data_IF_281783492241
#
_entry.id   IF_281783492241
#
_cell.length_a   1.000
_cell.length_b   1.000
_cell.length_c   1.000
_cell.angle_alpha   90.00
_cell.angle_beta   90.00
_cell.angle_gamma   90.00
#
_symmetry.space_group_name_H-M   'P 1'
#
loop_
_entity.id
_entity.type
_entity.pdbx_description
1 polymer ?
#
# COMPACT_ATOMS: atom_id res chain seq x y z
N UNK A 1 -1.55 1.55 -12.90
CA UNK A 1 -0.78 0.11 -13.36
C UNK A 1 -1.67 -1.05 -12.85
N UNK A 2 -1.80 -1.40 -11.76
CA UNK A 2 -2.29 -2.18 -11.53
C UNK A 2 -3.92 -2.65 -11.73
N UNK A 3 -4.30 -1.61 -11.39
CA UNK A 3 -5.53 -1.25 -11.81
C UNK A 3 -6.06 -2.25 -12.99
N UNK A 4 -5.08 -1.00 -14.34
CA UNK A 4 -5.38 -1.07 -15.30
C UNK A 4 -5.29 -2.59 -15.73
N UNK A 5 -3.94 -2.96 -15.58
CA UNK A 5 -3.34 -4.49 -15.58
C UNK A 5 -4.57 -5.65 -15.22
N UNK A 6 -5.28 -5.28 -14.32
CA UNK A 6 -6.98 -6.26 -14.05
C UNK A 6 -7.83 -5.74 -14.74
N UNK A 7 -8.16 -4.54 -15.34
CA UNK A 7 -8.62 -4.39 -16.19
C UNK A 7 -9.10 -4.62 -17.58
N UNK A 8 -7.62 -5.13 -18.25
CA UNK A 8 -7.43 -5.89 -19.22
C UNK A 8 -7.12 -7.47 -18.83
N UNK A 9 -6.91 -7.51 -18.40
CA UNK A 9 -6.58 -9.22 -17.92
C UNK A 9 -7.98 -10.34 -17.17
N UNK A 10 -8.57 -9.32 -16.68
CA UNK A 10 -9.94 -10.26 -15.79
C UNK A 10 -9.29 -10.73 -14.50
N UNK A 11 -10.15 -10.92 -13.59
CA UNK A 11 -9.56 -11.10 -12.22
C UNK A 11 -8.77 -12.50 -12.40
N UNK A 12 -9.24 -13.29 -13.06
CA UNK A 12 -8.83 -15.18 -13.07
C UNK A 12 -7.00 -15.05 -13.32
N UNK A 13 -6.50 -13.43 -12.17
CA UNK A 13 -5.06 -13.49 -12.46
C UNK A 13 -4.18 -14.76 -12.08
N UNK A 14 -3.30 -15.33 -12.48
CA UNK A 14 -2.22 -15.73 -11.78
C UNK A 14 -0.88 -15.43 -11.00
N UNK A 15 -0.60 -16.32 -10.31
CA UNK A 15 0.99 -16.21 -8.84
C UNK A 15 2.19 -15.06 -10.46
N UNK A 16 1.97 -15.36 -11.42
CA UNK A 16 3.07 -14.82 -12.59
C UNK A 16 2.97 -13.58 -12.79
N UNK A 17 1.31 -13.33 -12.65
CA UNK A 17 0.25 -12.16 -13.25
C UNK A 17 0.68 -10.78 -11.97
N UNK A 18 1.05 -11.15 -10.84
CA UNK A 18 1.07 -10.66 -9.54
C UNK A 18 2.68 -10.11 -9.53
N UNK A 19 3.42 -10.98 -10.32
CA UNK A 19 5.19 -10.58 -10.72
C UNK A 19 5.32 -9.27 -11.53
N UNK A 20 4.22 -9.40 -12.64
CA UNK A 20 4.30 -8.66 -13.61
C UNK A 20 3.98 -7.17 -13.15
N UNK A 21 2.64 -7.23 -12.00
CA UNK A 21 1.67 -5.94 -11.91
C UNK A 21 2.91 -5.55 -10.64
N UNK A 22 3.91 -6.28 -9.92
CA UNK A 22 4.92 -5.57 -9.27
C UNK A 22 5.87 -5.07 -9.81
N UNK A 23 6.35 -5.38 -10.80
CA UNK A 23 7.22 -4.80 -12.11
C UNK A 23 6.81 -3.82 -12.18
N UNK A 24 5.31 -3.61 -12.58
CA UNK A 24 5.04 -2.43 -13.46
C UNK A 24 4.59 -1.06 -12.25
N UNK A 25 4.40 -1.65 -11.06
CA UNK A 25 4.15 -0.66 -9.84
C UNK A 25 5.73 -0.06 -9.37
N UNK A 26 6.91 -0.73 -9.67
CA UNK A 26 8.08 -0.78 -9.40
C UNK A 26 8.47 -0.13 -10.30
N UNK A 27 8.39 -0.03 -11.58
CA UNK A 27 8.92 1.27 -12.81
C UNK A 27 8.03 2.29 -12.89
N UNK A 28 6.76 2.58 -12.38
CA UNK A 28 6.03 3.78 -12.05
C UNK A 28 6.66 4.50 -10.80
N UNK A 29 6.69 3.86 -9.93
CA UNK A 29 7.67 4.32 -8.57
C UNK A 29 8.89 5.14 -9.05
N UNK A 30 9.88 4.13 -9.56
CA UNK A 30 11.02 5.03 -10.23
C UNK A 30 11.30 6.08 -11.47
N UNK A 31 9.71 6.06 -12.29
CA UNK A 31 9.80 6.87 -13.32
C UNK A 31 9.42 8.16 -12.24
N UNK A 32 8.14 8.21 -10.89
CA UNK A 32 8.26 9.28 -10.82
C UNK A 32 8.86 9.73 -10.05
N UNK A 33 9.40 9.09 -9.22
CA UNK A 33 10.21 9.84 -8.12
C UNK A 33 12.08 10.38 -9.57
N UNK A 34 12.24 9.75 -10.40
CA UNK A 34 13.19 10.37 -11.49
C UNK A 34 12.93 11.65 -12.16
N UNK A 35 11.14 11.33 -12.10
CA UNK A 35 10.90 12.89 -12.96
C UNK A 35 10.50 13.93 -11.90
N UNK A 36 10.86 13.80 -10.47
CA UNK A 36 10.38 14.44 -9.74
C UNK A 36 10.53 15.92 -9.65
N UNK A 37 9.83 16.38 -9.42
CA UNK A 37 9.75 17.88 -9.02
C UNK A 37 8.66 18.40 -7.74
N UNK A 38 8.60 17.87 -7.09
CA UNK A 38 8.03 17.78 -5.48
C UNK A 38 8.68 17.42 -4.80
N UNK A 39 8.63 17.84 -3.42
CA UNK A 39 9.14 16.78 -2.18
C UNK A 39 8.15 15.87 -1.62
N UNK A 40 7.32 15.65 -2.16
CA UNK A 40 6.04 14.67 -1.61
C UNK A 40 5.82 14.00 -2.44
N UNK A 41 6.03 12.73 -2.33
CA UNK A 41 4.93 11.50 -3.12
C UNK A 41 4.17 10.28 -2.26
N UNK A 42 2.94 10.51 -3.09
CA UNK A 42 2.24 9.14 -1.90
C UNK A 42 2.59 7.66 -3.42
N UNK A 43 2.76 6.94 -2.62
CA UNK A 43 2.51 5.38 -3.37
C UNK A 43 1.86 4.33 -3.17
N UNK A 44 0.64 4.14 -3.87
CA UNK A 44 -0.39 3.40 -3.39
C UNK A 44 -0.05 2.03 -4.54
N UNK A 45 0.11 1.02 -3.52
CA UNK A 45 0.26 -0.33 -3.88
C UNK A 45 1.82 -0.61 -4.11
N UNK A 46 2.58 -0.46 -3.08
CA UNK A 46 3.88 -0.60 -2.83
C UNK A 46 3.87 -2.01 -2.48
N UNK A 47 5.32 -2.66 -2.60
CA UNK A 47 5.90 -4.11 -2.23
C UNK A 47 5.23 -4.61 -1.21
N UNK A 48 5.26 -3.84 0.17
CA UNK A 48 4.33 -4.83 1.03
C UNK A 48 2.85 -5.47 0.63
N UNK A 49 2.28 -4.26 0.01
CA UNK A 49 1.13 -4.61 -0.60
C UNK A 49 0.77 -5.81 -1.43
N UNK A 50 1.90 -5.54 -2.31
CA UNK A 50 1.83 -6.79 -3.03
C UNK A 50 2.31 -8.25 -2.93
N UNK A 51 3.81 -7.83 -1.62
CA UNK A 51 3.72 -9.41 -0.65
C UNK A 51 2.41 -10.16 -0.46
N UNK A 52 1.74 -9.04 0.79
CA UNK A 52 0.60 -9.36 1.10
C UNK A 52 -0.92 -9.96 0.59
N UNK A 53 -0.81 -9.03 -1.40
CA UNK A 53 -1.18 -10.04 -1.94
C UNK A 53 -0.83 -11.41 -2.69
N UNK A 54 0.04 -11.61 -2.89
CA UNK A 54 0.70 -12.97 -2.97
C UNK A 54 0.06 -13.76 -1.45
N UNK A 55 0.75 -13.68 -0.76
CA UNK A 55 0.91 -14.59 0.42
C UNK A 55 -0.70 -15.07 0.66
N UNK A 56 -1.86 -13.92 0.37
CA UNK A 56 -3.05 -14.21 0.78
C UNK A 56 -4.00 -15.06 -0.64
N UNK A 57 -3.13 -14.65 -2.06
CA UNK A 57 -3.80 -15.24 -3.18
C UNK A 57 -3.40 -16.71 -3.01
N UNK A 58 -1.92 -16.64 -2.71
CA UNK A 58 -0.95 -17.84 -3.69
C UNK A 58 -0.22 -18.73 -2.51
N UNK A 59 -0.38 -18.18 -1.19
CA UNK A 59 0.48 -18.98 -0.44
C UNK A 59 1.86 -18.69 -0.24
N UNK A 60 2.20 -18.09 -1.20
CA UNK A 60 3.52 -17.77 -1.64
C UNK A 60 4.04 -16.14 -1.98
N UNK A 61 5.40 -15.67 -1.90
CA UNK A 61 5.97 -14.95 -2.55
C UNK A 61 6.57 -14.28 -3.46
N UNK A 62 7.11 -14.18 -4.40
CA UNK A 62 7.79 -14.16 -5.47
C UNK A 62 9.43 -13.62 -4.77
N UNK A 63 10.43 -13.87 -4.66
CA UNK A 63 11.52 -13.58 -4.18
C UNK A 63 12.30 -12.03 -4.51
N UNK A 64 11.62 -11.88 -6.11
CA UNK A 64 11.87 -10.55 -6.65
C UNK A 64 11.52 -9.35 -5.59
N UNK A 65 9.76 -9.58 -5.53
CA UNK A 65 9.28 -8.94 -4.20
C UNK A 65 10.11 -8.65 -2.67
N UNK A 66 10.17 -9.45 -2.65
CA UNK A 66 10.73 -9.33 -1.04
C UNK A 66 12.29 -8.87 -1.65
N UNK A 67 13.14 -8.98 -2.48
CA UNK A 67 14.73 -7.72 -2.47
C UNK A 67 13.76 -6.89 -3.06
N UNK A 68 12.84 -6.56 -3.63
CA UNK A 68 12.55 -4.62 -3.54
C UNK A 68 12.13 -4.41 -2.40
N UNK A 69 11.68 -4.83 -1.32
CA UNK A 69 11.03 -4.81 -0.06
C UNK A 69 12.29 -4.35 1.05
N UNK A 70 13.21 -5.30 0.89
CA UNK A 70 14.59 -4.69 0.94
C UNK A 70 15.24 -3.74 0.52
N UNK A 71 15.10 -2.84 -0.63
CA UNK A 71 16.22 -2.11 -1.15
C UNK A 71 15.15 -0.71 -1.25
N UNK A 72 14.50 -0.81 -0.82
CA UNK A 72 12.95 0.35 -0.79
C UNK A 72 13.01 0.65 0.70
N UNK A 73 12.78 2.26 0.92
CA UNK A 73 12.48 2.03 2.24
C UNK A 73 11.48 3.74 1.68
N UNK A 74 10.29 4.14 2.85
CA UNK A 74 9.33 5.13 2.84
C UNK A 74 9.36 6.02 4.10
N UNK A 75 9.35 7.12 4.07
CA UNK A 75 9.58 8.24 5.46
C UNK A 75 8.32 7.61 6.27
N UNK A 76 7.12 7.37 6.08
CA UNK A 76 5.60 7.20 6.36
C UNK A 76 4.58 6.35 5.80
N UNK A 77 4.35 5.36 6.56
CA UNK A 77 3.02 4.61 5.95
C UNK A 77 2.06 5.04 6.48
N UNK A 78 0.93 5.23 5.91
CA UNK A 78 -0.44 5.69 5.96
C UNK A 78 -1.24 4.51 5.81
N UNK A 79 -1.44 3.51 6.99
CA UNK A 79 -2.57 2.68 7.21
C UNK A 79 -3.93 2.59 7.33
N UNK A 80 -4.69 3.06 5.74
CA UNK A 80 -6.42 3.08 6.09
C UNK A 80 -6.80 2.07 6.64
N UNK A 81 -7.91 1.89 7.69
CA UNK A 81 -8.69 1.21 8.61
C UNK A 81 -9.45 1.14 7.55
N UNK A 82 -10.45 -0.23 8.22
CA UNK A 82 -11.69 -1.21 7.57
C UNK A 82 -12.89 -0.51 7.85
N UNK A 83 -13.12 0.72 8.75
CA UNK A 83 -14.17 1.12 9.47
C UNK A 83 -15.11 2.34 8.14
N UNK A 84 -14.65 1.99 6.84
CA UNK A 84 -15.62 2.68 6.16
C UNK A 84 -16.31 1.71 5.42
N UNK A 85 -17.49 1.74 5.19
CA UNK A 85 -18.50 1.10 4.60
C UNK A 85 -18.15 0.21 2.99
N UNK A 86 -17.88 -1.20 3.07
CA UNK A 86 -17.68 -1.55 1.94
C UNK A 86 -18.77 -1.29 0.44
N UNK A 87 -18.09 -1.11 -0.50
CA UNK A 87 -18.53 -0.44 -1.96
C UNK A 87 -18.30 -1.46 -2.78
N UNK A 88 -18.86 -2.07 -3.76
CA UNK A 88 -18.45 -2.56 -4.55
C UNK A 88 -18.15 -2.30 -5.94
N UNK A 89 -17.00 -2.95 -6.33
CA UNK A 89 -16.63 -2.14 -7.91
C UNK A 89 -15.64 -3.47 -8.29
N UNK A 90 -15.80 -3.63 -9.61
CA UNK A 90 -14.83 -4.88 -10.88
C UNK A 90 -14.18 -5.36 -9.88
N UNK A 91 -12.95 -4.79 -9.41
CA UNK A 91 -11.73 -4.93 -8.77
C UNK A 91 -11.48 -5.67 -7.60
N UNK A 92 -13.04 -4.42 -6.57
CA UNK A 92 -12.56 -4.71 -4.83
C UNK A 92 -12.85 -6.26 -5.08
N UNK A 93 -11.66 -6.90 -4.22
CA UNK A 93 -12.30 -8.61 -3.31
C UNK A 93 -12.53 -8.06 -1.95
N UNK A 94 -13.00 -9.22 -1.63
CA UNK A 94 -13.48 -9.63 -0.03
C UNK A 94 -13.97 -8.48 0.50
N UNK A 95 -15.62 -8.57 0.21
CA UNK A 95 -16.60 -8.00 1.02
C UNK A 95 -17.01 -8.61 2.33
N UNK A 96 -16.29 -9.31 2.90
CA UNK A 96 -16.50 -9.89 4.04
C UNK A 96 -15.54 -9.05 5.17
N UNK A 97 -16.49 -8.46 6.72
CA UNK A 97 -15.66 -7.88 7.46
C UNK A 97 -14.65 -8.12 8.04
N UNK A 98 -15.14 -9.76 8.54
CA UNK A 98 -14.37 -9.87 9.25
C UNK A 98 -12.75 -10.59 8.59
N UNK A 99 -12.80 -10.90 6.76
CA UNK A 99 -12.02 -10.94 6.30
C UNK A 99 -10.83 -9.55 6.11
N UNK A 100 -11.52 -8.81 6.13
CA UNK A 100 -11.06 -7.28 5.95
C UNK A 100 -10.10 -6.86 7.55
N UNK A 101 -11.23 -7.05 8.42
CA UNK A 101 -10.37 -7.04 9.92
C UNK A 101 -8.90 -8.13 10.02
N UNK A 102 -8.87 -9.13 9.06
CA UNK A 102 -7.49 -9.98 9.02
C UNK A 102 -6.45 -8.96 8.34
N UNK A 103 -7.30 -9.12 6.97
CA UNK A 103 -6.37 -8.08 6.29
C UNK A 103 -5.04 -6.78 6.92
N UNK A 104 -6.64 -6.38 7.54
CA UNK A 104 -6.21 -4.91 8.30
C UNK A 104 -5.09 -5.14 9.30
N UNK A 105 -5.10 -6.46 9.89
CA UNK A 105 -4.00 -6.98 11.08
C UNK A 105 -2.25 -7.41 10.37
N UNK A 106 -2.78 -7.92 9.13
CA UNK A 106 -1.32 -8.68 8.46
C UNK A 106 -0.77 -7.09 8.04
N UNK A 107 -1.32 -6.34 7.37
CA UNK A 107 -0.58 -5.18 6.83
C UNK A 107 -0.42 -4.20 8.26
N UNK A 108 -0.96 -3.96 9.38
CA UNK A 108 -0.19 -3.42 10.25
C UNK A 108 0.52 -4.18 11.61
N UNK A 109 1.02 -5.47 10.88
CA UNK A 109 1.79 -6.45 11.82
C UNK A 109 3.11 -6.20 10.79
N UNK A 110 2.76 -6.07 9.44
CA UNK A 110 3.87 -5.53 8.52
C UNK A 110 4.72 -4.55 8.87
N UNK A 111 3.48 -3.31 9.00
CA UNK A 111 4.32 -2.01 9.33
C UNK A 111 5.25 -1.88 11.08
N UNK A 112 4.45 -2.42 11.31
CA UNK A 112 5.60 -2.54 12.99
C UNK A 112 6.22 -3.66 12.64
N UNK A 113 6.75 -4.24 11.73
CA UNK A 113 7.92 -5.06 11.88
C UNK A 113 8.88 -4.12 10.98
N UNK A 114 8.40 -3.33 10.03
CA UNK A 114 9.39 -2.96 9.04
C UNK A 114 10.26 -2.30 9.69
N UNK A 115 10.30 -1.20 10.80
CA UNK A 115 10.67 -0.43 11.89
C UNK A 115 10.30 0.89 11.20
N UNK A 116 9.88 1.56 10.07
CA UNK A 116 9.19 2.80 9.75
C UNK A 116 8.41 3.10 10.32
N UNK A 117 8.05 4.35 10.40
CA UNK A 117 6.89 5.67 10.91
C UNK A 117 6.01 5.29 10.58
N UNK A 118 4.19 4.84 11.16
CA UNK A 118 3.37 4.68 10.23
C UNK A 118 2.37 5.21 11.12
N UNK A 119 1.35 5.31 10.73
CA UNK A 119 0.01 6.06 11.70
C UNK A 119 -1.38 5.06 11.07
N UNK A 120 -2.60 5.39 11.45
CA UNK A 120 -3.38 4.73 11.03
C UNK A 120 -4.51 5.29 11.03
N UNK A 121 -5.24 5.63 9.68
CA UNK A 121 -6.09 6.40 9.17
C UNK A 121 -7.06 6.08 9.55
N UNK A 122 -8.14 6.64 10.19
CA UNK A 122 -9.66 6.62 10.28
C UNK A 122 -10.87 7.28 10.63
N UNK A 123 -11.90 6.75 9.99
CA UNK A 123 -13.10 8.15 10.29
C UNK A 123 -13.71 8.02 8.54
N UNK A 124 -14.93 8.87 8.70
CA UNK A 124 -15.19 9.04 7.56
C UNK A 124 -14.31 9.73 6.33
N UNK A 125 -14.74 10.07 5.47
CA UNK A 125 -13.44 10.56 4.15
C UNK A 125 -12.89 11.85 4.25
N UNK A 126 -13.77 12.86 5.27
CA UNK A 126 -13.44 14.32 5.24
C UNK A 126 -12.35 13.88 6.49
N UNK A 127 -12.73 13.31 8.13
CA UNK A 127 -11.87 13.07 8.62
C UNK A 127 -10.38 12.19 8.33
N UNK A 128 -10.79 11.36 7.54
CA UNK A 128 -9.29 10.68 6.95
C UNK A 128 -8.41 11.36 6.79
N UNK A 129 -8.54 12.32 5.15
CA UNK A 129 -8.27 13.31 4.87
C UNK A 129 -7.34 14.64 5.99
N UNK A 130 -8.04 14.80 6.48
CA UNK A 130 -8.23 15.40 7.81
C UNK A 130 -6.69 15.05 8.79
N UNK A 131 -6.87 13.98 9.02
CA UNK A 131 -5.89 13.31 9.90
C UNK A 131 -4.16 12.98 9.15
N UNK A 132 -4.98 12.24 7.92
CA UNK A 132 -3.62 11.96 7.02
C UNK A 132 -2.56 13.42 6.72
N UNK A 133 -3.29 14.29 6.82
CA UNK A 133 -3.15 15.80 6.51
C UNK A 133 -2.18 16.11 7.80
N UNK A 134 -2.60 15.85 8.87
CA UNK A 134 -2.29 16.18 10.11
C UNK A 134 -0.66 15.62 10.26
N UNK A 135 -0.89 14.03 10.05
CA UNK A 135 0.20 13.01 10.34
C UNK A 135 0.90 13.49 9.34
N UNK A 136 1.04 13.91 8.17
CA UNK A 136 2.10 14.12 7.60
C UNK A 136 2.86 15.75 7.87
N UNK A 137 1.68 16.88 7.98
CA UNK A 137 2.44 17.93 8.52
C UNK A 137 3.32 17.49 9.76
N UNK A 138 2.66 17.22 10.45
CA UNK A 138 3.50 16.71 12.25
C UNK A 138 4.76 16.03 11.80
N UNK A 139 4.98 15.02 10.67
CA UNK A 139 6.20 14.61 9.79
C UNK A 139 7.38 15.55 9.38
N UNK A 140 6.89 16.61 8.69
CA UNK A 140 7.15 17.38 8.08
C UNK A 140 7.74 18.63 8.41
N UNK A 141 7.19 19.11 9.85
CA UNK A 141 7.59 19.52 10.94
C UNK A 141 9.23 19.29 11.19
N UNK A 142 10.41 20.33 10.96
CA UNK A 142 11.78 20.41 11.51
C UNK A 142 11.51 19.65 13.03
N UNK A 143 12.25 18.75 13.16
CA UNK A 143 12.32 18.39 15.01
C UNK A 143 13.65 19.78 15.34
N UNK A 144 12.61 20.35 16.29
CA UNK A 144 13.68 21.16 17.06
C UNK A 144 14.67 20.74 17.28
N UNK A 145 15.71 20.91 17.16
CA UNK A 145 17.17 20.24 18.02
C UNK A 145 17.25 20.97 19.06
N UNK A 146 16.83 20.13 19.99
CA UNK A 146 16.99 21.10 21.79
C UNK A 146 18.67 21.60 21.82
#
# INVERSE_FOLDING_TARGET
>A
FAREYLMEKGMDYTFDDLLTIAHGQVELEDQLIAGARNDLYFIDTDMYVMKVWCEVAFEQCHTWILKQIARRSYDLYLLCNTDLPWQADELREYPDPAFRQKLFKIYKDVVINSGDRWAVISGTDGERLQMATSVIDTYLKPQRAF
#
